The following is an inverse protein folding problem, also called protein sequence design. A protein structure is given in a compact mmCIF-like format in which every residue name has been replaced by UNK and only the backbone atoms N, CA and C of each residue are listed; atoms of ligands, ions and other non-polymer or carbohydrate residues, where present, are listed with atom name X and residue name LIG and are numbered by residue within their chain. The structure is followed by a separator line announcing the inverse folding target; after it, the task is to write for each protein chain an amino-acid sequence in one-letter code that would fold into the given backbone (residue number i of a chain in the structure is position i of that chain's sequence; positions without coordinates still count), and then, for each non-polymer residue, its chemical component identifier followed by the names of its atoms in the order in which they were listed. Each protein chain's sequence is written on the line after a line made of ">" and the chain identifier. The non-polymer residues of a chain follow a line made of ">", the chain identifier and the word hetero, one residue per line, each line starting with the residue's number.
data_IF_056758594017
#
_entry.id   IF_056758594017
#
_cell.length_a   1.000
_cell.length_b   1.000
_cell.length_c   1.000
_cell.angle_alpha   90.00
_cell.angle_beta   90.00
_cell.angle_gamma   90.00
#
_symmetry.space_group_name_H-M   'P 1'
#
loop_
_entity.id
_entity.type
_entity.pdbx_description
1 polymer ?
#
# COMPACT_ATOMS: atom_id res chain seq x y z
N UNK A 1 22.15 10.06 -3.39
CA UNK A 1 22.02 8.94 -4.30
C UNK A 1 23.16 8.11 -4.19
N UNK A 2 23.22 6.80 -3.77
CA UNK A 2 24.53 5.85 -3.99
C UNK A 2 24.61 5.17 -5.49
N UNK A 3 25.34 5.55 -6.40
CA UNK A 3 25.59 5.30 -7.66
C UNK A 3 25.10 3.98 -7.87
N UNK A 4 25.96 2.81 -7.30
CA UNK A 4 26.23 1.55 -7.21
C UNK A 4 24.91 1.02 -7.00
N UNK A 5 24.05 1.24 -5.84
CA UNK A 5 23.44 1.03 -5.65
C UNK A 5 21.63 1.44 -6.73
N UNK A 6 21.61 2.46 -6.61
CA UNK A 6 21.50 3.14 -8.19
C UNK A 6 21.08 2.31 -9.41
N UNK A 7 22.15 2.00 -10.05
CA UNK A 7 22.36 0.66 -11.07
C UNK A 7 22.12 -0.48 -10.66
N UNK A 8 22.51 -1.07 -9.19
CA UNK A 8 21.99 -2.33 -9.49
C UNK A 8 20.65 -2.43 -9.18
N UNK A 9 19.52 -1.57 -8.31
CA UNK A 9 18.47 -1.25 -8.64
C UNK A 9 17.81 -1.04 -9.65
N UNK A 10 18.23 -0.84 -10.41
CA UNK A 10 17.61 -0.32 -11.80
C UNK A 10 18.39 -1.76 -12.60
N UNK A 11 19.17 -2.74 -12.36
CA UNK A 11 18.88 -3.76 -12.96
C UNK A 11 18.17 -4.65 -12.57
N UNK A 12 17.88 -4.69 -11.61
CA UNK A 12 17.04 -5.83 -10.48
C UNK A 12 15.70 -5.63 -11.22
N UNK A 13 14.91 -4.32 -11.27
CA UNK A 13 14.13 -4.19 -11.92
C UNK A 13 13.64 -4.24 -13.78
N UNK A 14 15.21 -4.24 -14.39
CA UNK A 14 14.97 -4.50 -15.46
C UNK A 14 13.72 -5.08 -16.45
N UNK A 15 13.26 -4.99 -17.50
CA UNK A 15 11.98 -5.91 -18.12
C UNK A 15 10.54 -5.50 -16.93
N UNK A 16 10.60 -5.01 -16.09
CA UNK A 16 9.54 -4.98 -15.17
C UNK A 16 8.71 -3.56 -15.07
N UNK A 17 7.67 -3.28 -14.75
CA UNK A 17 7.05 -2.26 -14.68
C UNK A 17 7.00 -2.29 -13.12
N UNK A 18 7.66 -1.30 -12.61
CA UNK A 18 7.76 -1.16 -11.20
C UNK A 18 8.44 0.36 -10.82
N UNK A 19 8.83 0.37 -9.51
CA UNK A 19 9.45 1.01 -8.87
C UNK A 19 9.99 0.67 -7.66
N UNK A 20 11.75 1.39 -7.23
CA UNK A 20 12.34 0.88 -6.12
C UNK A 20 12.80 1.88 -5.38
N UNK A 21 12.90 2.61 -4.21
CA UNK A 21 12.93 3.56 -3.83
C UNK A 21 14.14 3.25 -1.88
N UNK A 22 15.11 3.38 -1.86
CA UNK A 22 15.70 2.72 -0.84
C UNK A 22 16.20 4.18 -0.33
N UNK A 23 15.73 4.21 1.26
CA UNK A 23 16.10 5.14 2.49
C UNK A 23 17.01 4.93 3.20
N UNK A 24 18.13 5.83 3.69
CA UNK A 24 18.92 5.59 4.75
C UNK A 24 17.77 5.92 6.07
N UNK A 25 17.87 5.08 7.05
CA UNK A 25 17.35 5.54 8.13
C UNK A 25 17.20 6.39 8.79
N UNK A 26 18.40 6.29 9.03
CA UNK A 26 19.00 7.82 10.52
C UNK A 26 18.47 9.20 9.63
N UNK A 27 18.92 9.66 8.60
CA UNK A 27 18.92 10.85 7.75
C UNK A 27 17.52 10.72 6.99
N UNK A 28 16.68 9.84 6.30
CA UNK A 28 15.84 9.99 5.78
C UNK A 28 16.32 10.09 4.05
N UNK A 29 17.66 10.09 3.85
CA UNK A 29 18.17 10.64 2.92
C UNK A 29 17.87 9.16 1.98
N UNK A 30 17.36 9.41 0.47
CA UNK A 30 17.30 8.96 -0.47
C UNK A 30 18.76 8.10 -0.91
N UNK A 31 19.06 7.15 -1.18
CA UNK A 31 20.13 5.94 -1.22
C UNK A 31 19.90 5.57 -3.30
N UNK A 32 18.77 5.17 -3.38
CA UNK A 32 18.14 5.10 -4.82
C UNK A 32 16.84 5.13 -5.14
N UNK A 33 16.62 5.96 -5.90
CA UNK A 33 15.16 6.11 -6.56
C UNK A 33 15.35 5.25 -7.90
N UNK A 34 14.30 4.22 -8.51
CA UNK A 34 14.09 3.62 -9.82
C UNK A 34 13.02 3.70 -10.04
N UNK A 35 12.38 4.04 -11.41
CA UNK A 35 10.93 3.90 -11.88
C UNK A 35 11.34 3.42 -13.05
N UNK A 36 11.20 2.14 -13.49
CA UNK A 36 10.66 1.62 -14.86
C UNK A 36 9.47 1.15 -15.50
N UNK A 37 9.94 0.67 -17.00
CA UNK A 37 10.59 1.21 -17.45
C UNK A 37 11.04 2.71 -17.71
N UNK A 38 11.89 2.97 -18.08
CA UNK A 38 12.42 4.32 -17.92
C UNK A 38 13.05 4.55 -19.79
N UNK A 39 13.46 5.86 -19.91
CA UNK A 39 14.01 6.44 -21.29
C UNK A 39 15.11 7.02 -20.56
N UNK A 40 15.70 7.62 -21.71
CA UNK A 40 16.74 8.38 -22.18
C UNK A 40 16.57 9.71 -22.31
N UNK A 41 16.88 10.55 -20.63
CA UNK A 41 16.38 11.81 -20.69
C UNK A 41 17.62 12.76 -21.51
N UNK A 42 18.53 12.31 -22.68
CA UNK A 42 19.44 13.04 -23.13
C UNK A 42 18.78 13.83 -24.47
N UNK A 43 17.86 13.33 -25.07
CA UNK A 43 17.05 13.87 -26.60
C UNK A 43 16.75 14.99 -26.19
N UNK A 44 15.95 15.55 -24.81
CA UNK A 44 14.97 16.72 -23.98
C UNK A 44 15.85 17.60 -23.77
N UNK A 45 17.97 17.30 -23.47
CA UNK A 45 18.90 18.43 -22.89
C UNK A 45 18.67 19.22 -24.60
N UNK A 46 18.87 18.87 -25.74
CA UNK A 46 19.22 19.14 -27.08
C UNK A 46 18.10 19.07 -27.98
N UNK A 47 16.89 18.87 -27.66
CA UNK A 47 15.74 19.14 -28.12
C UNK A 47 15.38 17.76 -28.63
N UNK A 48 14.03 17.41 -28.41
CA UNK A 48 13.95 15.61 -28.45
C UNK A 48 12.62 16.38 -29.68
N UNK A 49 12.98 15.05 -30.64
CA UNK A 49 12.04 14.93 -32.22
C UNK A 49 10.44 14.92 -31.99
N UNK A 50 9.05 15.11 -32.51
CA UNK A 50 8.49 15.14 -32.35
C UNK A 50 7.60 13.47 -32.32
N UNK A 51 8.22 12.60 -33.12
CA UNK A 51 7.97 11.18 -33.36
C UNK A 51 8.32 10.71 -32.06
N UNK A 52 9.94 10.82 -31.74
CA UNK A 52 10.29 10.61 -30.52
C UNK A 52 9.94 10.74 -29.15
N UNK A 53 9.21 12.02 -29.14
CA UNK A 53 8.36 12.41 -27.94
C UNK A 53 6.80 12.08 -27.98
N UNK A 54 6.14 11.34 -29.16
CA UNK A 54 4.69 10.58 -29.36
C UNK A 54 5.22 9.61 -29.14
N UNK A 55 5.86 8.63 -29.20
CA UNK A 55 6.46 7.52 -29.09
C UNK A 55 6.33 7.22 -27.47
N UNK A 56 7.16 8.25 -26.20
CA UNK A 56 7.28 8.04 -25.37
C UNK A 56 5.92 8.45 -24.36
N UNK A 57 4.93 9.05 -25.12
CA UNK A 57 3.85 9.55 -24.69
C UNK A 57 2.70 8.10 -24.68
N UNK A 58 2.83 7.98 -25.93
CA UNK A 58 1.70 6.63 -26.26
C UNK A 58 2.60 5.64 -26.06
N UNK A 59 3.57 5.20 -25.73
CA UNK A 59 4.03 4.04 -24.97
C UNK A 59 2.91 3.36 -23.84
N UNK A 60 2.68 2.21 -24.18
CA UNK A 60 1.44 1.78 -23.06
C UNK A 60 2.40 1.54 -21.71
N UNK A 61 3.60 1.27 -21.75
CA UNK A 61 4.48 0.94 -20.68
C UNK A 61 4.77 2.52 -19.66
N UNK A 62 4.55 3.69 -20.07
CA UNK A 62 4.47 4.61 -19.53
C UNK A 62 6.02 5.37 -18.78
N UNK A 63 6.68 5.35 -20.00
CA UNK A 63 8.21 5.77 -19.34
C UNK A 63 7.92 7.09 -18.45
N UNK A 64 7.56 7.87 -19.01
CA UNK A 64 7.49 9.49 -18.92
C UNK A 64 7.20 9.18 -17.09
N UNK A 65 6.20 8.31 -17.00
CA UNK A 65 5.42 8.37 -15.46
C UNK A 65 6.43 7.84 -14.34
N UNK A 66 6.90 8.71 -13.42
CA UNK A 66 7.32 8.39 -11.97
C UNK A 66 6.91 7.54 -11.57
N UNK A 67 7.01 6.32 -11.29
CA UNK A 67 6.34 5.48 -10.30
C UNK A 67 6.63 5.47 -9.09
N UNK A 68 8.02 5.99 -9.13
CA UNK A 68 8.40 6.19 -7.50
C UNK A 68 7.67 7.15 -7.04
N UNK A 69 7.63 8.46 -7.37
CA UNK A 69 6.85 9.72 -6.96
C UNK A 69 5.65 9.66 -7.06
N UNK A 70 5.16 9.58 -8.17
CA UNK A 70 3.77 9.67 -8.33
C UNK A 70 2.71 8.14 -8.15
N UNK A 71 3.48 6.72 -8.61
CA UNK A 71 2.32 5.63 -8.25
C UNK A 71 1.70 5.01 -7.11
N UNK A 72 0.65 5.19 -7.08
CA UNK A 72 -0.52 4.58 -6.15
C UNK A 72 -0.77 3.31 -6.23
N UNK A 73 -0.62 2.54 -5.83
CA UNK A 73 -0.54 1.28 -5.10
C UNK A 73 -0.91 0.83 -4.25
N UNK A 74 -2.26 -0.55 -4.40
CA UNK A 74 -2.47 -1.13 -2.71
C UNK A 74 -1.43 -1.83 -2.01
N UNK A 75 -0.87 -1.27 -0.92
CA UNK A 75 -0.07 -1.97 -0.20
C UNK A 75 0.02 -2.97 0.43
N UNK A 76 -1.45 -3.64 0.34
CA UNK A 76 -1.76 -5.13 1.09
C UNK A 76 -1.23 -4.90 1.80
N UNK A 77 -0.54 -6.31 2.43
CA UNK A 77 -0.39 -6.60 3.45
C UNK A 77 1.05 -6.19 4.43
N UNK A 78 1.37 -5.14 3.20
CA UNK A 78 2.64 -5.07 4.01
C UNK A 78 2.25 -3.68 5.18
N UNK A 79 1.65 -3.37 5.29
CA UNK A 79 0.85 -2.40 6.41
C UNK A 79 0.21 -3.21 7.32
N UNK A 80 -0.13 -4.32 7.46
CA UNK A 80 -0.69 -5.07 8.49
C UNK A 80 0.20 -4.96 10.31
N UNK A 81 1.89 -5.25 9.82
CA UNK A 81 2.24 -4.60 11.39
C UNK A 81 2.37 -3.73 11.98
N UNK A 82 2.01 -2.14 11.11
CA UNK A 82 1.36 -1.14 11.40
C UNK A 82 0.37 -1.13 12.12
N UNK A 83 -0.86 -1.47 11.36
CA UNK A 83 -2.46 -2.11 11.49
C UNK A 83 -2.17 -2.65 12.57
N UNK A 84 -1.54 -4.14 13.09
CA UNK A 84 -1.30 -4.33 14.78
C UNK A 84 -1.16 -3.14 15.38
N UNK A 85 0.10 -2.66 15.75
CA UNK A 85 0.75 -1.67 16.24
C UNK A 85 -0.77 -1.03 16.80
N UNK A 86 -1.69 0.02 15.62
CA UNK A 86 -2.87 0.38 16.14
C UNK A 86 -3.58 0.11 16.40
N UNK A 87 -3.88 -1.33 16.70
CA UNK A 87 -4.83 -2.36 17.23
C UNK A 87 -4.45 -2.65 18.64
N UNK A 88 -3.49 -2.49 18.79
CA UNK A 88 -2.91 -2.85 20.51
C UNK A 88 -2.86 -1.15 20.93
N UNK A 89 -2.51 -0.20 19.99
CA UNK A 89 -2.28 0.98 20.70
C UNK A 89 -4.15 1.30 21.34
N UNK A 90 -5.02 1.19 20.76
CA UNK A 90 -6.54 1.57 20.55
C UNK A 90 -7.05 0.26 21.55
N UNK A 91 -6.10 -0.68 22.07
CA UNK A 91 -7.00 -1.69 22.94
C UNK A 91 -8.12 -2.41 22.14
N UNK A 92 -8.02 -2.67 20.96
CA UNK A 92 -9.17 -3.24 20.41
C UNK A 92 -8.39 -4.77 20.59
N UNK A 93 -7.19 -5.27 20.76
CA UNK A 93 -6.58 -6.39 20.76
C UNK A 93 -5.38 -6.21 21.64
N UNK A 94 -4.92 -7.44 22.24
CA UNK A 94 -3.78 -7.76 22.67
C UNK A 94 -2.69 -8.27 22.65
N UNK A 95 -1.71 -8.86 23.07
CA UNK A 95 -0.76 -10.16 22.55
C UNK A 95 -1.49 -11.18 22.96
N UNK A 96 -2.25 -11.31 24.04
CA UNK A 96 -3.00 -12.84 24.45
C UNK A 96 -4.30 -13.02 23.34
N UNK A 97 -4.62 -11.98 22.39
CA UNK A 97 -5.96 -11.82 21.46
C UNK A 97 -5.73 -12.85 20.64
N UNK A 98 -6.69 -14.03 20.60
CA UNK A 98 -6.48 -14.63 19.54
C UNK A 98 -7.98 -15.20 18.96
N UNK A 99 -7.91 -15.48 17.68
CA UNK A 99 -9.00 -16.27 16.35
C UNK A 99 -8.80 -17.41 16.13
N UNK A 100 -9.93 -17.69 15.54
CA UNK A 100 -10.42 -19.06 15.07
C UNK A 100 -10.19 -18.07 13.36
N UNK A 101 -9.13 -18.57 12.72
CA UNK A 101 -9.61 -18.13 11.42
C UNK A 101 -9.89 -19.26 10.38
N UNK A 102 -10.96 -19.92 9.54
CA UNK A 102 -11.57 -20.84 8.93
C UNK A 102 -11.24 -20.63 7.63
N UNK A 103 -10.45 -19.43 7.09
CA UNK A 103 -10.08 -19.12 5.85
C UNK A 103 -11.57 -18.35 5.51
N UNK A 104 -12.46 -17.48 6.10
CA UNK A 104 -13.62 -16.88 5.68
C UNK A 104 -13.92 -15.68 6.71
N UNK A 105 -14.08 -14.68 6.32
CA UNK A 105 -14.62 -13.78 7.30
C UNK A 105 -16.06 -13.25 7.12
N UNK A 106 -17.38 -13.32 7.77
CA UNK A 106 -18.83 -13.00 7.61
C UNK A 106 -18.77 -11.72 8.43
N UNK A 107 -19.54 -10.80 7.46
CA UNK A 107 -20.25 -9.41 7.76
C UNK A 107 -21.65 -10.05 7.98
N UNK A 108 -22.55 -9.48 9.36
CA UNK A 108 -23.51 -9.57 9.27
C UNK A 108 -24.66 -8.94 7.98
N UNK A 109 -25.52 -10.09 7.28
CA UNK A 109 -26.40 -9.27 6.66
C UNK A 109 -25.57 -9.01 4.96
N UNK A 110 -24.21 -9.57 4.80
CA UNK A 110 -23.94 -9.95 3.96
C UNK A 110 -23.61 -11.12 3.42
N UNK A 111 -23.72 -11.79 2.20
CA UNK A 111 -24.47 -12.88 1.70
C UNK A 111 -22.90 -13.53 1.26
N UNK A 112 -21.54 -13.12 0.63
CA UNK A 112 -20.65 -12.99 0.28
C UNK A 112 -19.35 -12.83 1.41
N UNK A 113 -19.03 -14.06 1.80
CA UNK A 113 -17.85 -13.64 2.76
C UNK A 113 -16.28 -13.30 1.92
N UNK A 114 -15.21 -12.41 2.67
CA UNK A 114 -14.37 -12.12 2.61
C UNK A 114 -13.49 -13.51 2.95
N UNK A 115 -12.65 -13.93 1.71
CA UNK A 115 -11.54 -15.02 2.25
C UNK A 115 -10.32 -14.65 2.27
N UNK A 116 -9.55 -15.38 3.28
CA UNK A 116 -7.87 -15.44 3.36
C UNK A 116 -7.53 -16.07 2.34
N UNK A 117 -6.18 -15.63 2.04
CA UNK A 117 -5.24 -16.02 0.89
C UNK A 117 -5.13 -17.90 0.72
N UNK A 118 -5.50 -18.24 2.40
CA UNK A 118 -5.22 -19.55 2.65
C UNK A 118 -6.54 -20.39 2.88
N UNK A 119 -7.51 -19.55 2.62
CA UNK A 119 -8.80 -20.18 2.63
C UNK A 119 -9.44 -21.73 1.87
N UNK A 120 -8.61 -22.01 0.73
CA UNK A 120 -8.78 -23.32 0.40
C UNK A 120 -8.18 -24.32 0.81
N UNK A 121 -7.18 -24.19 1.82
CA UNK A 121 -6.90 -25.05 3.09
C UNK A 121 -7.51 -25.01 4.27
N UNK A 122 -8.12 -24.57 4.20
CA UNK A 122 -8.74 -24.30 6.03
C UNK A 122 -8.65 -22.95 6.62
N UNK A 123 -8.09 -22.09 6.02
CA UNK A 123 -7.69 -21.23 6.64
C UNK A 123 -6.41 -21.14 7.62
N UNK A 124 -5.76 -20.47 8.74
CA UNK A 124 -4.43 -20.55 9.61
C UNK A 124 -5.23 -21.74 10.86
N UNK A 125 -6.12 -21.91 10.71
CA UNK A 125 -7.14 -22.83 11.80
C UNK A 125 -6.82 -22.01 13.11
N UNK A 126 -6.90 -23.00 14.85
CA UNK A 126 -7.14 -22.27 15.87
C UNK A 126 -6.17 -21.30 16.01
N UNK A 127 -6.03 -20.63 17.64
CA UNK A 127 -5.22 -19.76 18.07
C UNK A 127 -4.37 -18.56 17.17
N UNK A 128 -4.62 -17.97 16.07
CA UNK A 128 -3.93 -17.39 16.00
C UNK A 128 -4.26 -15.92 16.24
N UNK A 129 -2.69 -15.76 16.80
CA UNK A 129 -2.14 -14.12 17.64
C UNK A 129 -2.06 -13.04 16.60
N UNK A 130 -1.82 -12.08 16.83
CA UNK A 130 -1.47 -11.00 16.17
C UNK A 130 0.08 -11.19 15.31
N UNK A 131 1.19 -11.94 16.37
CA UNK A 131 2.12 -12.35 15.81
C UNK A 131 2.28 -13.08 14.62
N UNK A 132 1.00 -14.10 15.07
CA UNK A 132 1.11 -15.49 14.01
C UNK A 132 0.47 -14.81 12.77
N UNK A 133 -0.82 -13.75 12.90
CA UNK A 133 -1.49 -13.23 11.68
C UNK A 133 0.00 -12.26 11.19
N UNK A 134 0.48 -11.45 11.43
CA UNK A 134 1.72 -11.09 10.74
C UNK A 134 2.34 -11.73 10.03
N UNK A 135 3.21 -13.19 11.23
CA UNK A 135 4.28 -14.07 9.92
C UNK A 135 3.35 -14.79 8.68
N UNK A 136 1.99 -15.02 9.13
CA UNK A 136 1.56 -15.90 8.08
C UNK A 136 0.54 -15.21 7.84
N UNK A 137 0.58 -13.60 7.39
CA UNK A 137 -0.34 -12.85 6.79
C UNK A 137 -1.63 -13.33 6.73
N UNK A 138 -2.14 -13.71 7.74
CA UNK A 138 -3.75 -13.93 8.31
C UNK A 138 -4.66 -12.87 7.96
N UNK A 139 -5.18 -12.47 6.74
CA UNK A 139 -6.46 -11.52 6.48
C UNK A 139 -7.57 -11.78 7.59
N UNK A 140 -8.00 -12.66 8.02
CA UNK A 140 -9.27 -12.80 8.66
C UNK A 140 -9.01 -12.36 9.89
N UNK A 141 -7.97 -12.60 10.95
CA UNK A 141 -7.52 -11.76 11.85
C UNK A 141 -7.76 -10.29 11.92
N UNK A 142 -7.06 -10.00 10.42
CA UNK A 142 -7.44 -8.04 10.32
C UNK A 142 -8.28 -7.77 10.02
N UNK A 143 -8.89 -8.55 9.14
CA UNK A 143 -11.00 -8.37 8.93
C UNK A 143 -11.18 -7.82 10.44
N UNK A 144 -11.44 -8.90 11.18
CA UNK A 144 -11.67 -8.36 12.39
C UNK A 144 -11.57 -7.48 13.26
N UNK A 145 -10.22 -7.16 13.29
CA UNK A 145 -10.12 -6.18 14.55
C UNK A 145 -10.03 -4.63 13.59
N UNK A 146 -9.92 -4.63 11.98
CA UNK A 146 -10.12 -3.62 11.48
C UNK A 146 -11.57 -2.77 11.65
N UNK A 147 -13.00 -3.94 11.95
CA UNK A 147 -13.83 -3.94 11.83
C UNK A 147 -14.31 -2.94 13.25
N UNK A 148 -13.68 -3.59 14.34
CA UNK A 148 -13.51 -3.32 15.58
C UNK A 148 -12.99 -1.98 16.07
N UNK A 149 -11.56 -1.96 15.18
CA UNK A 149 -11.31 -0.61 15.23
C UNK A 149 -11.97 0.71 14.50
N UNK A 150 -12.82 0.81 13.58
CA UNK A 150 -13.22 1.81 12.43
C UNK A 150 -12.24 2.49 11.85
N UNK A 151 -13.30 2.64 10.51
CA UNK A 151 -11.94 3.11 9.37
C UNK A 151 -11.30 4.90 9.82
N UNK A 152 -11.94 5.48 10.82
CA UNK A 152 -11.49 6.77 10.62
C UNK A 152 -10.37 7.08 12.01
N UNK A 153 -10.54 5.95 12.87
CA UNK A 153 -9.55 5.79 13.96
C UNK A 153 -8.27 5.05 12.98
N UNK A 154 -8.59 3.93 12.33
CA UNK A 154 -7.77 3.43 11.27
C UNK A 154 -6.55 4.19 10.40
N UNK A 155 -7.34 5.36 9.94
CA UNK A 155 -6.93 6.38 8.75
C UNK A 155 -5.90 7.47 10.28
N UNK A 156 -6.62 8.02 11.05
CA UNK A 156 -6.40 9.03 11.27
C UNK A 156 -4.64 8.61 12.24
N UNK A 157 -4.50 7.03 13.12
CA UNK A 157 -3.84 6.30 13.13
C UNK A 157 -2.92 6.33 12.31
N UNK A 158 -2.99 6.19 10.87
CA UNK A 158 -2.18 5.72 9.86
C UNK A 158 -1.06 6.98 9.34
N UNK A 159 -2.02 8.19 9.55
CA UNK A 159 -1.60 9.26 9.71
C UNK A 159 -0.24 9.76 10.19
N UNK A 160 0.36 8.81 11.49
CA UNK A 160 1.21 9.12 12.29
C UNK A 160 2.44 8.40 11.69
N UNK A 161 2.04 7.70 10.92
CA UNK A 161 3.16 6.79 10.22
C UNK A 161 3.53 7.37 8.74
N UNK A 162 3.28 8.73 8.61
CA UNK A 162 3.06 9.37 7.35
C UNK A 162 2.22 8.78 6.13
N UNK A 163 1.07 7.99 6.15
CA UNK A 163 0.55 7.19 5.26
C UNK A 163 -0.67 8.31 4.61
N UNK A 164 -0.93 8.89 3.62
CA UNK A 164 -1.22 9.39 2.97
C UNK A 164 -1.22 10.92 3.29
N UNK A 165 0.44 10.74 3.20
CA UNK A 165 1.15 12.61 3.47
C UNK A 165 1.78 12.72 2.10
N UNK A 166 2.13 13.91 2.31
CA UNK A 166 3.88 14.36 1.09
C UNK A 166 4.76 13.94 2.23
N UNK A 167 5.82 13.33 1.40
CA UNK A 167 7.11 13.09 2.48
C UNK A 167 8.13 14.52 2.12
N UNK A 168 6.96 15.68 1.27
CA UNK A 168 8.32 16.61 1.03
C UNK A 168 9.59 16.24 0.72
N UNK A 169 9.81 15.44 -0.10
CA UNK A 169 11.11 15.16 -0.86
C UNK A 169 11.43 16.17 -1.66
N UNK A 170 12.16 16.73 -2.24
CA UNK A 170 12.65 17.48 -2.87
C UNK A 170 12.61 17.55 -4.41
N UNK A 171 12.19 16.79 -4.62
CA UNK A 171 11.61 16.44 -6.25
C UNK A 171 10.33 16.36 -6.34
N UNK A 172 10.04 17.29 -7.23
CA UNK A 172 8.45 18.03 -8.00
C UNK A 172 7.75 16.98 -8.20
N UNK A 173 6.43 16.63 -8.02
CA UNK A 173 5.07 15.97 -8.70
C UNK A 173 5.21 14.69 -7.70
N UNK A 174 5.68 14.95 -6.52
CA UNK A 174 5.18 13.85 -5.81
C UNK A 174 3.58 13.89 -5.84
N UNK A 175 3.26 12.51 -5.31
CA UNK A 175 1.84 12.28 -5.09
C UNK A 175 1.41 11.72 -3.70
N UNK A 176 0.74 11.69 -2.85
CA UNK A 176 0.08 11.36 -1.91
C UNK A 176 -0.30 10.08 -2.28
N UNK A 177 -0.24 9.30 -0.59
CA UNK A 177 -0.84 8.46 -1.20
C UNK A 177 -2.54 8.12 -0.52
N UNK A 178 -3.16 7.27 -0.35
CA UNK A 178 -4.62 7.58 0.48
C UNK A 178 -4.70 6.43 1.33
N UNK A 179 -5.16 6.80 2.58
CA UNK A 179 -5.50 6.26 3.62
C UNK A 179 -6.99 6.48 3.57
N UNK A 180 -8.35 6.25 3.43
CA UNK A 180 -9.27 6.70 3.19
C UNK A 180 -10.34 6.85 4.47
N UNK A 181 -10.81 7.37 4.71
CA UNK A 181 -11.57 8.15 5.85
C UNK A 181 -13.13 7.90 5.37
N UNK A 182 -14.27 7.89 6.50
CA UNK A 182 -15.93 7.82 5.57
C UNK A 182 -16.09 9.27 4.89
N UNK A 183 -15.85 10.53 5.60
CA UNK A 183 -16.13 11.51 4.80
C UNK A 183 -14.96 11.94 3.56
N UNK A 184 -13.98 11.43 3.24
CA UNK A 184 -13.03 11.28 2.04
C UNK A 184 -13.83 10.44 0.46
N UNK A 185 -14.62 9.37 1.85
CA UNK A 185 -15.15 9.13 0.10
C UNK A 185 -16.45 9.16 -0.31
N UNK A 186 -17.03 9.93 0.54
CA UNK A 186 -18.09 11.26 0.86
C UNK A 186 -17.82 11.92 -0.31
N UNK A 187 -17.26 12.77 0.08
CA UNK A 187 -16.65 14.49 -1.05
C UNK A 187 -15.97 13.58 -2.02
N UNK A 188 -15.20 12.36 -2.08
CA UNK A 188 -14.46 12.16 -3.29
C UNK A 188 -15.27 11.39 -4.44
N UNK A 189 -15.83 10.77 -3.71
CA UNK A 189 -16.67 9.57 -5.46
C UNK A 189 -18.26 10.11 -4.96
N UNK A 190 -18.64 10.43 -3.81
CA UNK A 190 -20.17 10.89 -3.68
C UNK A 190 -20.94 9.78 -3.42
N UNK A 191 -20.18 8.71 -2.14
CA UNK A 191 -21.26 7.28 -1.66
C UNK A 191 -20.47 7.27 -0.19
N UNK A 192 -21.48 6.78 0.26
CA UNK A 192 -21.17 6.21 1.87
C UNK A 192 -20.13 5.42 2.20
N UNK A 193 -19.54 5.42 3.12
CA UNK A 193 -18.95 4.46 3.70
C UNK A 193 -19.69 2.85 4.39
N UNK A 194 -19.20 1.70 3.70
CA UNK A 194 -19.70 0.76 4.18
C UNK A 194 -18.29 -0.25 5.13
N UNK A 195 -18.92 -1.16 6.55
CA UNK A 195 -18.24 -2.33 6.54
C UNK A 195 -17.48 -3.08 5.84
N UNK A 196 -17.80 -3.49 4.90
CA UNK A 196 -16.94 -3.87 3.43
C UNK A 196 -15.83 -3.66 3.50
N UNK A 197 -16.11 -2.01 3.07
CA UNK A 197 -14.83 -1.06 2.48
C UNK A 197 -13.80 -1.04 3.99
N UNK A 198 -14.04 -1.09 5.06
CA UNK A 198 -13.26 -1.24 6.41
C UNK A 198 -12.67 -2.40 6.30
N UNK A 199 -13.37 -3.69 5.73
CA UNK A 199 -12.78 -4.83 5.81
C UNK A 199 -11.68 -5.10 4.70
N UNK A 200 -11.68 -4.06 3.27
CA UNK A 200 -10.88 -4.20 2.72
C UNK A 200 -9.51 -3.19 2.96
N UNK A 201 -10.16 -1.98 3.24
CA UNK A 201 -8.89 -1.46 4.01
C UNK A 201 -8.16 -1.67 4.95
N UNK A 202 -8.23 -2.81 5.64
CA UNK A 202 -7.67 -3.53 6.80
C UNK A 202 -6.88 -4.49 6.92
N UNK A 203 -6.66 -4.46 5.19
CA UNK A 203 -5.44 -5.45 4.96
C UNK A 203 -4.81 -4.87 3.62
N UNK A 204 -4.78 -3.52 3.54
CA UNK A 204 -4.21 -2.66 2.75
C UNK A 204 -4.55 -2.66 1.42
N UNK A 205 -5.91 -3.03 1.04
CA UNK A 205 -6.84 -3.08 0.00
C UNK A 205 -7.77 -1.96 -0.55
N UNK A 206 -8.30 -2.15 -1.48
CA UNK A 206 -9.53 -1.54 -1.76
C UNK A 206 -9.53 0.23 -2.27
N UNK A 207 -9.87 1.17 -1.05
CA UNK A 207 -9.00 2.60 -1.51
C UNK A 207 -7.82 3.12 -0.88
N UNK A 208 -7.25 1.99 -0.22
CA UNK A 208 -5.97 2.45 0.68
C UNK A 208 -4.72 2.40 -0.70
N UNK A 209 -4.16 3.63 -1.33
CA UNK A 209 -3.36 3.63 -1.90
C UNK A 209 -1.98 4.48 -1.50
#
# INVERSE_FOLDING_TARGET
>A
IDGALQATAHRALAGTRGALVAIEIESGGILAMVSTPSYDPNPFVIGIGNEQYSALLESPDRPLFNRALRGQYPPGSTLKPMFGLIGLQEQIVDLEHTIHDSGYFHLPGVIRPWRDHNAKKGGHGADVDLARAIIESCDVYFYSMGIDTDIDVLSSRSQLFGIGQLTNIDIPGEQPGIMPTKDWKKESLNENWFDGDTVNASIGQGFVL
#
